data_IF_886934175512
#
_entry.id   IF_886934175512
#
_cell.length_a   1.000
_cell.length_b   1.000
_cell.length_c   1.000
_cell.angle_alpha   90.00
_cell.angle_beta   90.00
_cell.angle_gamma   90.00
#
_symmetry.space_group_name_H-M   'P 1'
#
loop_
_entity.id
_entity.type
_entity.pdbx_description
1 polymer ?
#
# COMPACT_ATOMS: atom_id res chain seq x y z
N UNK A 1 -13.87 21.62 -31.01
CA UNK A 1 -14.03 19.99 -31.51
C UNK A 1 -12.56 18.98 -30.17
N UNK A 2 -13.87 18.13 -29.25
CA UNK A 2 -12.61 17.14 -28.68
C UNK A 2 -11.43 16.80 -28.93
N UNK A 3 -10.45 17.29 -28.62
CA UNK A 3 -9.14 16.60 -28.81
C UNK A 3 -9.32 15.05 -27.94
N UNK A 4 -9.91 14.39 -28.33
CA UNK A 4 -9.70 12.98 -27.32
C UNK A 4 -8.62 12.06 -27.40
N UNK A 5 -7.71 12.35 -28.30
CA UNK A 5 -5.96 11.76 -28.17
C UNK A 5 -5.12 12.62 -27.44
N UNK A 6 -4.81 12.22 -26.31
CA UNK A 6 -3.28 12.49 -25.70
C UNK A 6 -2.54 12.06 -26.08
N UNK A 7 -1.49 12.33 -26.21
CA UNK A 7 -0.17 12.02 -26.54
C UNK A 7 0.64 11.74 -25.40
N UNK A 8 1.39 10.45 -24.89
CA UNK A 8 1.87 9.75 -23.85
C UNK A 8 3.82 9.83 -24.00
N UNK A 9 3.62 10.82 -22.43
CA UNK A 9 4.71 11.12 -22.35
C UNK A 9 6.18 10.33 -22.25
N UNK A 10 5.60 9.10 -21.89
CA UNK A 10 6.31 7.67 -21.63
C UNK A 10 7.09 7.04 -23.42
N UNK A 11 6.01 7.03 -23.82
CA UNK A 11 6.39 6.51 -25.32
C UNK A 11 6.40 7.39 -26.79
N UNK A 12 5.72 8.56 -26.91
CA UNK A 12 5.59 9.50 -27.66
C UNK A 12 4.50 8.90 -28.57
N UNK A 13 3.96 7.67 -28.34
CA UNK A 13 2.76 7.53 -28.99
C UNK A 13 1.36 8.37 -28.89
N UNK A 14 0.57 8.92 -30.13
CA UNK A 14 -0.80 9.65 -29.83
C UNK A 14 -1.67 7.99 -29.22
N UNK A 15 -2.59 8.38 -28.00
CA UNK A 15 -3.26 7.53 -27.58
C UNK A 15 -4.77 8.29 -27.37
N UNK A 16 -5.83 7.37 -27.18
CA UNK A 16 -7.14 7.49 -26.43
C UNK A 16 -6.71 6.85 -24.99
N UNK A 17 -6.80 7.77 -23.87
CA UNK A 17 -6.68 6.86 -22.73
C UNK A 17 -7.79 6.38 -22.03
N UNK A 18 -7.26 5.06 -21.99
CA UNK A 18 -8.41 4.19 -21.58
C UNK A 18 -8.63 4.22 -20.07
N UNK A 19 -9.71 4.66 -19.12
CA UNK A 19 -9.72 4.63 -18.02
C UNK A 19 -10.12 3.22 -17.27
N UNK A 20 -9.42 3.02 -16.47
CA UNK A 20 -9.61 2.00 -15.33
C UNK A 20 -10.41 2.04 -14.70
N UNK A 21 -11.50 1.51 -14.29
CA UNK A 21 -12.55 1.26 -13.11
C UNK A 21 -12.11 0.62 -11.95
N UNK A 22 -12.40 1.09 -11.05
CA UNK A 22 -12.33 0.49 -9.88
C UNK A 22 -13.29 -1.32 -9.93
N UNK A 23 -12.26 -1.97 -9.02
CA UNK A 23 -12.83 -3.20 -9.28
C UNK A 23 -14.63 -3.11 -8.52
N UNK A 24 -15.37 -3.44 -8.87
CA UNK A 24 -16.85 -3.55 -8.60
C UNK A 24 -16.88 -5.08 -7.89
N UNK A 25 -17.44 -4.96 -6.91
CA UNK A 25 -17.99 -6.44 -6.03
C UNK A 25 -19.61 -6.51 -5.87
N UNK A 26 -20.09 -7.51 -6.49
CA UNK A 26 -21.56 -7.59 -6.42
C UNK A 26 -22.17 -8.56 -5.12
N UNK A 27 -22.85 -7.74 -4.21
CA UNK A 27 -22.99 -8.24 -2.91
C UNK A 27 -24.78 -8.59 -3.47
N UNK A 28 -24.86 -9.58 -2.76
CA UNK A 28 -26.82 -9.70 -2.84
C UNK A 28 -27.56 -8.82 -4.54
N UNK A 29 -26.99 -9.09 -5.28
CA UNK A 29 -27.72 -8.98 -6.65
C UNK A 29 -27.01 -6.79 -6.73
N UNK A 30 -26.40 -6.28 -6.02
CA UNK A 30 -26.40 -4.83 -5.77
C UNK A 30 -24.85 -4.94 -6.35
N UNK A 31 -24.50 -4.20 -7.24
CA UNK A 31 -23.06 -3.63 -7.86
C UNK A 31 -22.97 -2.64 -6.66
N UNK A 32 -21.34 -2.74 -5.81
CA UNK A 32 -21.23 -1.80 -4.64
C UNK A 32 -19.99 -1.87 -5.24
N UNK A 33 -19.57 0.04 -5.19
CA UNK A 33 -18.31 0.42 -6.16
C UNK A 33 -17.93 0.12 -7.72
N UNK A 34 -16.89 0.54 -8.21
CA UNK A 34 -16.72 0.38 -9.61
C UNK A 34 -17.37 1.91 -10.19
N UNK A 35 -17.66 2.84 -9.59
CA UNK A 35 -18.19 3.95 -10.10
C UNK A 35 -17.15 5.20 -10.38
N UNK A 36 -15.85 4.92 -9.97
CA UNK A 36 -15.11 6.06 -9.91
C UNK A 36 -13.89 5.79 -11.32
N UNK A 37 -13.11 6.47 -11.70
CA UNK A 37 -11.88 6.03 -12.35
C UNK A 37 -10.87 6.42 -11.99
N UNK A 38 -10.37 4.80 -11.08
CA UNK A 38 -8.97 4.66 -10.44
C UNK A 38 -7.97 5.49 -11.23
N UNK A 39 -7.40 5.23 -12.33
CA UNK A 39 -6.18 5.42 -13.17
C UNK A 39 -6.57 5.45 -14.77
N UNK A 40 -5.84 6.48 -15.57
CA UNK A 40 -6.02 5.87 -16.94
C UNK A 40 -4.40 5.43 -17.60
N UNK A 41 -4.45 4.29 -18.36
CA UNK A 41 -3.09 3.57 -18.60
C UNK A 41 -3.36 4.03 -20.08
N UNK A 42 -1.51 3.84 -20.84
CA UNK A 42 -1.09 3.68 -21.87
C UNK A 42 -1.33 2.68 -22.55
N UNK A 43 -2.23 2.69 -23.74
CA UNK A 43 -2.11 0.95 -24.20
C UNK A 43 -1.41 0.13 -25.25
N UNK A 44 -0.01 1.25 -25.11
CA UNK A 44 1.55 1.05 -25.88
C UNK A 44 2.78 0.06 -24.93
N UNK A 45 3.00 1.50 -24.11
CA UNK A 45 3.82 1.28 -23.19
C UNK A 45 3.26 1.04 -21.60
N UNK A 46 1.60 0.35 -21.37
CA UNK A 46 1.28 0.02 -20.37
C UNK A 46 1.41 1.18 -19.20
N UNK A 47 2.18 2.26 -19.00
CA UNK A 47 2.47 3.01 -18.07
C UNK A 47 1.21 3.60 -17.35
N UNK A 48 0.91 3.91 -16.16
CA UNK A 48 0.06 4.46 -15.74
C UNK A 48 0.42 6.50 -15.41
N UNK A 49 1.25 6.48 -15.57
CA UNK A 49 1.87 7.72 -15.30
C UNK A 49 1.88 8.58 -16.74
N UNK A 50 1.63 7.80 -17.80
CA UNK A 50 1.45 8.45 -19.28
C UNK A 50 1.42 9.97 -19.34
N UNK A 51 0.93 10.82 -18.83
CA UNK A 51 0.42 12.28 -18.62
C UNK A 51 1.46 13.30 -18.19
N UNK A 52 2.85 12.44 -17.30
CA UNK A 52 3.76 12.85 -16.72
C UNK A 52 3.41 13.76 -15.55
N UNK A 53 2.58 13.37 -14.88
CA UNK A 53 1.78 14.30 -13.53
C UNK A 53 1.93 13.30 -11.89
N UNK A 54 3.16 13.32 -11.20
CA UNK A 54 3.51 12.76 -10.13
C UNK A 54 3.46 13.65 -9.36
N UNK A 55 2.88 15.01 -9.20
CA UNK A 55 2.94 16.08 -8.82
C UNK A 55 2.36 16.09 -7.21
N UNK A 56 1.64 15.17 -7.27
CA UNK A 56 1.31 14.63 -5.54
C UNK A 56 0.64 13.99 -5.03
N UNK A 57 1.05 12.62 -5.58
CA UNK A 57 0.89 11.09 -4.90
C UNK A 57 2.67 10.58 -4.72
N UNK A 58 3.43 10.91 -4.98
CA UNK A 58 4.70 10.49 -4.59
C UNK A 58 5.09 10.73 -3.56
N UNK A 59 5.11 11.75 -2.79
CA UNK A 59 5.51 12.13 -1.43
C UNK A 59 4.55 11.30 -0.79
N UNK A 60 2.96 11.64 -0.92
CA UNK A 60 1.91 11.00 -0.28
C UNK A 60 1.95 9.76 -0.29
N UNK A 61 2.67 9.01 -1.13
CA UNK A 61 2.45 7.15 -1.41
C UNK A 61 3.91 7.40 -0.22
N UNK A 62 5.15 7.72 -0.34
CA UNK A 62 6.53 7.13 0.46
C UNK A 62 6.20 7.75 2.11
N UNK A 63 5.41 9.05 2.27
CA UNK A 63 4.73 9.26 3.31
C UNK A 63 4.09 7.96 4.10
N UNK A 64 2.81 7.33 3.52
CA UNK A 64 2.13 6.35 4.00
C UNK A 64 3.00 4.82 4.34
N UNK A 65 3.92 4.77 2.94
CA UNK A 65 5.01 3.30 2.64
C UNK A 65 6.12 3.69 4.47
N UNK A 66 6.59 5.17 4.78
CA UNK A 66 7.38 4.96 6.03
C UNK A 66 6.60 5.01 6.88
N UNK A 67 5.30 5.33 6.98
CA UNK A 67 4.78 5.46 8.62
C UNK A 67 4.41 4.34 8.65
N UNK A 68 3.71 2.96 7.54
CA UNK A 68 3.14 1.36 7.60
C UNK A 68 4.39 0.91 8.13
N UNK A 69 5.86 0.95 7.98
CA UNK A 69 7.19 0.63 7.73
C UNK A 69 7.38 0.62 9.71
N UNK A 70 7.22 2.09 9.77
CA UNK A 70 7.74 2.88 11.04
C UNK A 70 6.74 2.01 12.30
N UNK A 71 5.32 1.51 12.11
CA UNK A 71 4.65 0.85 12.60
C UNK A 71 4.84 -0.57 13.06
N UNK A 72 5.44 -1.20 11.76
CA UNK A 72 5.80 -2.71 11.75
C UNK A 72 6.93 -2.71 12.49
N UNK A 73 7.76 -2.30 12.48
CA UNK A 73 9.49 -2.00 13.19
C UNK A 73 8.69 -2.44 14.63
N UNK A 74 8.08 -0.93 14.95
CA UNK A 74 7.59 -0.71 16.35
C UNK A 74 6.94 -2.27 16.78
N UNK A 75 6.24 -2.66 16.25
CA UNK A 75 5.16 -3.72 16.32
C UNK A 75 6.32 -4.76 17.10
N UNK A 76 7.07 -5.07 15.80
CA UNK A 76 8.00 -6.29 16.21
C UNK A 76 8.74 -6.15 17.39
N UNK A 77 9.46 -5.18 17.72
CA UNK A 77 10.29 -4.50 18.40
C UNK A 77 9.74 -5.01 20.20
N UNK A 78 8.36 -4.39 20.07
CA UNK A 78 7.43 -4.75 21.19
C UNK A 78 7.42 -5.95 21.76
N UNK A 79 7.28 -6.72 20.68
CA UNK A 79 6.87 -8.30 20.69
C UNK A 79 8.07 -8.78 21.60
N UNK A 80 9.09 -8.77 20.44
CA UNK A 80 10.47 -8.88 21.44
C UNK A 80 10.80 -8.67 22.14
N UNK A 81 10.84 -7.37 23.00
CA UNK A 81 11.06 -7.04 24.08
C UNK A 81 9.47 -7.90 24.81
N UNK A 82 8.49 -7.96 25.38
CA UNK A 82 7.72 -8.37 25.78
C UNK A 82 7.86 -10.04 26.22
N UNK A 83 8.42 -10.84 25.14
CA UNK A 83 8.98 -12.03 25.25
C UNK A 83 9.91 -12.24 26.07
N UNK A 84 11.04 -11.61 26.04
CA UNK A 84 12.76 -11.49 26.77
C UNK A 84 12.25 -10.94 28.12
N UNK A 85 11.39 -9.90 28.44
CA UNK A 85 11.09 -9.55 29.70
C UNK A 85 10.40 -10.56 30.25
N UNK A 86 9.36 -11.90 30.05
CA UNK A 86 8.42 -12.43 30.24
C UNK A 86 9.41 -13.75 30.95
N UNK A 87 10.33 -14.53 29.59
CA UNK A 87 11.49 -14.96 29.69
C UNK A 87 12.29 -14.89 31.77
N UNK A 88 12.61 -13.43 31.55
CA UNK A 88 13.70 -12.82 32.24
C UNK A 88 13.11 -13.26 33.97
N UNK A 89 11.47 -12.80 34.00
CA UNK A 89 10.91 -12.68 34.84
C UNK A 89 10.50 -14.36 35.27
N UNK A 90 10.28 -15.18 34.39
CA UNK A 90 10.28 -16.94 34.41
C UNK A 90 11.37 -17.19 35.09
N UNK A 91 12.49 -16.98 34.62
CA UNK A 91 14.05 -17.28 35.09
C UNK A 91 13.71 -17.07 36.76
N UNK A 92 13.64 -15.71 37.00
CA UNK A 92 13.54 -14.76 38.52
C UNK A 92 12.87 -15.99 39.68
N UNK A 93 11.70 -16.13 38.74
CA UNK A 93 10.70 -16.62 39.45
C UNK A 93 11.36 -18.13 40.27
N UNK A 94 11.58 -18.99 38.83
CA UNK A 94 12.08 -20.14 39.25
C UNK A 94 13.06 -20.19 40.00
N UNK A 95 14.62 -19.49 40.27
CA UNK A 95 15.54 -18.91 41.21
C UNK A 95 15.17 -18.39 42.43
N UNK A 96 13.73 -17.95 42.97
CA UNK A 96 13.15 -17.50 43.71
C UNK A 96 12.46 -18.68 44.04
N UNK A 97 11.93 -19.41 44.08
CA UNK A 97 10.82 -19.80 44.35
C UNK A 97 10.66 -21.73 44.24
N UNK A 98 11.33 -21.82 43.37
CA UNK A 98 11.61 -23.44 43.32
C UNK A 98 13.00 -23.91 43.62
N UNK A 99 14.39 -23.18 43.84
CA UNK A 99 15.41 -23.56 44.26
C UNK A 99 15.85 -24.22 42.95
N UNK A 100 17.38 -24.41 43.19
CA UNK A 100 18.23 -25.70 42.13
C UNK A 100 17.65 -26.91 43.67
N UNK A 101 16.87 -27.61 42.99
CA UNK A 101 16.89 -29.51 43.13
C UNK A 101 18.10 -29.71 42.37
#
# INVERSE_FOLDING_TARGET
MRNDKAECQCCGKMMVPRVVMERSIYVGGVQVGGDKPLKSICPFCLSEEWNGKPKKGWLARLRRDVILGLRAISLELTIIGAVAVFFAVMAIYRFVFIGFN
#
